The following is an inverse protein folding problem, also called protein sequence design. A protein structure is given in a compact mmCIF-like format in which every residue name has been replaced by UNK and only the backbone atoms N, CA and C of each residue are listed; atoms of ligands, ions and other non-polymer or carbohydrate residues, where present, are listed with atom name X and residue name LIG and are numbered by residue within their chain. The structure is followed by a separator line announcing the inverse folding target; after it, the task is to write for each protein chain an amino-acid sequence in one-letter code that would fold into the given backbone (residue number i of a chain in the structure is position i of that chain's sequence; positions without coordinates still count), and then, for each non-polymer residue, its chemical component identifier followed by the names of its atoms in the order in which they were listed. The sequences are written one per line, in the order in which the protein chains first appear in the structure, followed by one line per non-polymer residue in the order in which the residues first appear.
data_IF_194799630030
#
_entry.id   IF_194799630030
#
_cell.length_a   1.000
_cell.length_b   1.000
_cell.length_c   1.000
_cell.angle_alpha   90.00
_cell.angle_beta   90.00
_cell.angle_gamma   90.00
#
_symmetry.space_group_name_H-M   'P 1'
#
loop_
_entity.id
_entity.type
_entity.pdbx_description
1 polymer ?
#
# COMPACT_ATOMS: atom_id res chain seq x y z
N UNK A 1 -10.44 1.79 -6.62
CA UNK A 1 -11.66 1.80 -5.63
C UNK A 1 -12.40 3.62 -5.84
N UNK A 2 -11.65 4.41 -5.14
CA UNK A 2 -11.65 5.67 -4.68
C UNK A 2 -11.84 6.72 -6.18
N UNK A 3 -10.70 6.39 -6.87
CA UNK A 3 -10.87 6.95 -8.59
C UNK A 3 -12.05 6.82 -9.21
N UNK A 4 -12.52 5.58 -8.83
CA UNK A 4 -13.84 4.92 -9.89
C UNK A 4 -15.00 5.57 -9.43
N UNK A 5 -15.08 5.54 -7.85
CA UNK A 5 -16.18 6.32 -7.36
C UNK A 5 -16.33 7.50 -7.86
N UNK A 6 -15.32 8.59 -7.86
CA UNK A 6 -14.79 9.69 -7.67
C UNK A 6 -15.53 10.33 -9.33
N UNK A 7 -14.61 9.32 -10.48
CA UNK A 7 -15.41 9.39 -11.85
C UNK A 7 -16.52 9.46 -12.02
N UNK A 8 -17.41 8.22 -11.44
CA UNK A 8 -18.83 7.98 -11.54
C UNK A 8 -19.55 9.18 -10.81
N UNK A 9 -19.48 9.52 -9.75
CA UNK A 9 -20.17 10.90 -9.38
C UNK A 9 -20.24 11.80 -9.95
N UNK A 10 -18.64 12.09 -10.69
CA UNK A 10 -18.75 13.38 -12.20
C UNK A 10 -19.67 12.99 -13.23
N UNK A 11 -20.17 12.12 -13.26
CA UNK A 11 -20.70 11.84 -14.23
C UNK A 11 -20.00 10.74 -15.41
N UNK A 12 -19.04 10.72 -15.09
CA UNK A 12 -18.40 9.32 -15.91
C UNK A 12 -18.60 7.81 -15.96
N UNK A 13 -19.52 7.23 -17.08
CA UNK A 13 -19.68 5.56 -17.08
C UNK A 13 -18.47 5.08 -16.72
N UNK A 14 -18.30 4.87 -15.65
CA UNK A 14 -17.11 4.04 -14.76
C UNK A 14 -16.95 1.86 -14.76
N UNK A 15 -15.67 1.97 -15.47
CA UNK A 15 -16.13 -0.03 -14.71
C UNK A 15 -14.59 0.00 -14.11
N UNK A 16 -14.88 -0.13 -12.54
CA UNK A 16 -13.74 -0.80 -11.85
C UNK A 16 -13.30 -2.29 -12.20
N UNK A 17 -12.06 -2.72 -12.79
CA UNK A 17 -11.66 -4.17 -12.79
C UNK A 17 -10.83 -4.37 -11.68
N UNK A 18 -11.14 -5.06 -11.48
CA UNK A 18 -10.24 -6.13 -10.45
C UNK A 18 -10.22 -7.50 -10.12
N UNK A 19 -8.82 -8.15 -9.72
CA UNK A 19 -8.74 -9.75 -10.06
C UNK A 19 -8.75 -10.21 -9.56
N UNK A 20 -9.31 -9.65 -7.94
CA UNK A 20 -9.82 -10.36 -6.95
C UNK A 20 -11.32 -9.88 -6.45
N UNK A 21 -11.69 -11.26 -6.09
CA UNK A 21 -12.99 -11.56 -4.99
C UNK A 21 -13.73 -10.33 -4.70
N UNK A 22 -12.79 -9.08 -3.98
CA UNK A 22 -13.16 -7.91 -3.11
C UNK A 22 -12.14 -6.80 -3.82
N UNK A 23 -13.09 -5.89 -2.99
CA UNK A 23 -12.05 -4.45 -3.25
C UNK A 23 -11.33 -4.00 -2.16
N UNK A 24 -10.36 -3.50 -2.24
CA UNK A 24 -9.64 -2.81 -1.22
C UNK A 24 -8.20 -3.11 -0.82
N UNK A 25 -7.62 -3.72 -1.80
CA UNK A 25 -6.35 -4.03 -2.38
C UNK A 25 -5.88 -4.16 -0.95
N UNK A 26 -4.70 -4.00 -0.02
CA UNK A 26 -3.96 -4.22 0.92
C UNK A 26 -4.75 -4.45 2.05
N UNK A 27 -6.08 -2.87 1.88
CA UNK A 27 -6.69 -3.00 2.87
C UNK A 27 -8.03 -4.00 3.10
N UNK A 28 -8.10 -5.06 2.51
CA UNK A 28 -9.06 -5.68 2.34
C UNK A 28 -9.03 -6.87 3.49
N UNK A 29 -10.13 -7.80 3.77
CA UNK A 29 -9.95 -9.20 4.49
C UNK A 29 -8.89 -9.94 3.89
N UNK A 30 -8.31 -10.25 2.86
CA UNK A 30 -7.55 -11.15 2.00
C UNK A 30 -5.60 -10.94 3.08
N UNK A 31 -5.64 -9.49 3.02
CA UNK A 31 -4.09 -9.13 3.46
C UNK A 31 -4.15 -7.95 4.70
N UNK A 32 -5.16 -7.52 5.06
CA UNK A 32 -5.69 -7.06 6.36
C UNK A 32 -4.47 -5.93 6.70
N UNK A 33 -3.95 -4.92 5.95
CA UNK A 33 -3.54 -3.71 6.45
C UNK A 33 -4.08 -2.59 6.88
N UNK A 34 -3.70 -1.93 7.22
CA UNK A 34 -4.85 -1.32 8.47
C UNK A 34 -4.67 0.24 7.47
N UNK A 35 -5.92 1.34 6.98
CA UNK A 35 -5.46 2.00 6.73
C UNK A 35 -5.49 3.00 7.30
N UNK A 36 -3.54 3.94 6.95
CA UNK A 36 -3.05 4.62 7.71
C UNK A 36 -2.45 5.93 6.27
N UNK A 37 -2.15 6.73 7.25
CA UNK A 37 -2.34 8.30 6.30
C UNK A 37 -1.52 9.24 7.00
N UNK A 38 -1.57 10.60 6.43
CA UNK A 38 -0.64 11.64 6.75
C UNK A 38 -0.90 12.28 8.14
N UNK A 39 -2.22 11.92 9.24
CA UNK A 39 -1.89 12.15 10.59
C UNK A 39 -1.25 11.43 11.18
N UNK A 40 -0.27 9.85 10.91
CA UNK A 40 0.65 9.32 11.49
C UNK A 40 0.11 8.67 12.67
N UNK A 41 -0.60 8.02 12.54
CA UNK A 41 -1.22 7.66 14.03
C UNK A 41 -1.90 8.86 14.62
N UNK A 42 -2.25 9.79 14.57
CA UNK A 42 -2.65 10.68 15.37
C UNK A 42 -0.91 11.55 15.56
N UNK A 43 0.05 11.10 15.47
CA UNK A 43 1.00 11.74 15.98
C UNK A 43 1.29 13.27 15.35
N UNK A 44 0.54 13.46 14.72
CA UNK A 44 0.34 14.60 13.61
C UNK A 44 -1.51 15.23 13.41
N UNK A 45 -1.86 15.61 14.48
CA UNK A 45 -3.12 16.06 14.47
C UNK A 45 -3.65 16.95 13.61
N UNK A 46 -5.33 16.82 13.62
CA UNK A 46 -5.94 17.30 12.26
C UNK A 46 -5.49 17.14 10.92
N UNK A 47 -4.52 16.10 10.86
CA UNK A 47 -4.32 15.71 8.94
C UNK A 47 -4.62 14.48 8.79
N UNK A 48 -5.54 14.06 8.80
CA UNK A 48 -6.50 12.78 8.58
C UNK A 48 -6.92 13.65 7.46
N UNK A 49 -6.88 12.05 6.33
CA UNK A 49 -7.39 12.11 5.01
C UNK A 49 -9.05 12.18 4.98
N UNK A 50 -9.67 13.05 4.03
CA UNK A 50 -11.35 13.56 3.71
C UNK A 50 -11.65 12.93 2.73
N UNK A 51 -12.49 13.01 2.20
CA UNK A 51 -13.64 12.92 1.02
C UNK A 51 -14.11 11.53 1.20
N UNK A 52 -13.67 10.41 0.15
CA UNK A 52 -14.51 9.18 0.09
C UNK A 52 -14.06 8.46 0.43
N UNK A 53 -12.74 8.34 1.16
CA UNK A 53 -12.04 7.98 2.16
C UNK A 53 -12.82 7.80 3.43
N UNK A 54 -12.81 8.96 4.07
CA UNK A 54 -13.46 9.26 5.53
C UNK A 54 -14.49 9.15 5.34
N UNK A 55 -15.98 9.19 3.96
CA UNK A 55 -17.08 8.69 4.08
C UNK A 55 -17.26 7.17 4.72
N UNK A 56 -16.08 6.13 3.97
CA UNK A 56 -15.84 4.75 4.02
C UNK A 56 -15.22 4.35 6.21
N UNK A 57 -14.43 5.58 6.06
CA UNK A 57 -14.10 5.17 7.90
C UNK A 57 -15.23 5.41 8.83
N UNK A 58 -15.60 6.98 8.32
CA UNK A 58 -17.36 7.06 9.21
C UNK A 58 -18.16 5.87 8.78
N UNK A 59 -18.40 5.28 8.41
CA UNK A 59 -19.15 4.48 7.91
C UNK A 59 -19.07 2.78 9.20
N UNK A 60 -17.04 2.57 9.00
CA UNK A 60 -17.09 1.36 9.40
C UNK A 60 -16.55 1.58 11.05
N UNK A 61 -16.53 3.27 11.48
CA UNK A 61 -16.81 3.02 12.90
C UNK A 61 -18.24 3.69 13.55
N UNK A 62 -18.74 3.43 12.50
CA UNK A 62 -20.56 3.83 12.76
C UNK A 62 -21.22 2.12 12.63
N UNK A 63 -20.49 0.68 11.90
CA UNK A 63 -21.22 0.05 12.04
C UNK A 63 -20.35 -1.23 12.74
N UNK A 64 -18.83 -0.80 12.68
CA UNK A 64 -18.05 -2.51 13.17
C UNK A 64 -17.12 -2.00 14.24
N UNK A 65 -17.97 -1.92 15.53
CA UNK A 65 -17.12 -1.60 16.37
C UNK A 65 -16.13 -2.46 16.93
N UNK A 66 -16.31 -3.76 16.82
CA UNK A 66 -15.42 -4.62 16.93
C UNK A 66 -14.19 -5.36 15.74
N UNK A 67 -14.02 -4.16 14.76
CA UNK A 67 -13.14 -3.21 13.93
C UNK A 67 -12.67 -5.08 12.63
N UNK A 68 -14.08 -5.45 12.60
CA UNK A 68 -14.04 -6.94 12.14
C UNK A 68 -13.54 -6.72 9.95
N UNK A 69 -12.81 -7.58 9.68
CA UNK A 69 -12.53 -7.00 8.18
C UNK A 69 -13.34 -7.73 7.51
N UNK A 70 -14.63 -8.57 7.55
CA UNK A 70 -15.69 -8.96 7.22
C UNK A 70 -16.98 -8.35 6.88
N UNK A 71 -17.14 -6.84 7.90
CA UNK A 71 -18.05 -6.10 8.27
C UNK A 71 -17.07 -4.84 7.41
N UNK A 72 -15.94 -3.99 7.19
CA UNK A 72 -15.25 -3.93 6.61
C UNK A 72 -15.33 -3.92 5.00
N UNK A 73 -15.13 -5.45 4.26
CA UNK A 73 -15.07 -5.58 3.28
C UNK A 73 -16.56 -5.33 2.57
N UNK A 74 -17.42 -5.15 3.04
CA UNK A 74 -18.64 -5.27 3.31
C UNK A 74 -19.62 -3.90 2.95
N UNK A 75 -18.60 -3.18 3.94
CA UNK A 75 -18.56 -1.77 3.41
C UNK A 75 -18.06 -0.78 2.40
N UNK A 76 -16.77 -1.31 2.12
CA UNK A 76 -16.11 -1.28 0.33
C UNK A 76 -16.98 -1.53 -0.11
N UNK A 77 -17.41 -2.88 -0.70
CA UNK A 77 -18.33 -3.34 -1.68
C UNK A 77 -19.67 -2.88 -1.76
N UNK A 78 -20.43 -2.48 -0.98
CA UNK A 78 -21.73 -1.31 -0.80
C UNK A 78 -21.25 0.09 -1.51
N UNK A 79 -20.38 0.25 -1.07
CA UNK A 79 -19.91 1.95 -1.55
C UNK A 79 -19.98 1.50 -3.35
N UNK A 80 -19.10 0.80 -3.95
CA UNK A 80 -18.64 0.83 -5.08
C UNK A 80 -20.30 0.39 -5.53
N UNK A 81 -20.69 -0.63 -5.29
CA UNK A 81 -21.66 -1.44 -5.81
C UNK A 81 -23.44 -1.20 -6.00
N UNK A 82 -23.09 -0.03 -4.96
CA UNK A 82 -24.36 0.93 -4.71
C UNK A 82 -24.17 2.38 -5.50
N UNK A 83 -22.95 2.66 -6.60
CA UNK A 83 -22.30 3.82 -7.03
C UNK A 83 -23.38 3.68 -8.46
N UNK A 84 -24.18 4.24 -8.52
CA UNK A 84 -24.29 4.71 -9.60
C UNK A 84 -23.61 5.20 -10.96
N UNK A 85 -23.56 4.88 -12.41
CA UNK A 85 -22.59 5.04 -13.03
C UNK A 85 -21.10 3.84 -13.28
N UNK A 86 -21.40 2.91 -12.04
CA UNK A 86 -19.91 2.61 -11.82
C UNK A 86 -20.05 0.78 -11.71
N UNK A 87 -19.76 0.00 -12.96
CA UNK A 87 -19.33 -1.21 -13.19
C UNK A 87 -18.60 -1.44 -12.19
N UNK A 88 -18.75 -3.02 -11.71
CA UNK A 88 -17.44 -3.61 -11.11
C UNK A 88 -17.60 -5.10 -11.73
N UNK A 89 -16.14 -5.28 -12.02
CA UNK A 89 -15.68 -6.37 -12.81
C UNK A 89 -14.86 -7.49 -11.29
N UNK A 90 -15.64 -8.38 -10.34
CA UNK A 90 -14.55 -8.75 -9.47
C UNK A 90 -13.73 -10.18 -10.12
N UNK A 91 -12.86 -10.57 -9.80
CA UNK A 91 -12.14 -11.72 -10.43
C UNK A 91 -11.74 -11.98 -11.75
N UNK A 92 -11.31 -10.77 -12.11
CA UNK A 92 -11.34 -10.07 -13.58
C UNK A 92 -9.77 -9.57 -13.81
N UNK A 93 -8.37 -10.71 -14.06
CA UNK A 93 -7.33 -10.41 -14.20
C UNK A 93 -7.21 -9.69 -16.01
N UNK A 94 -6.04 -7.67 -15.60
CA UNK A 94 -5.74 -7.59 -17.13
C UNK A 94 -4.78 -8.93 -17.56
N UNK A 95 -4.86 -8.92 -19.06
CA UNK A 95 -4.23 -9.72 -19.82
C UNK A 95 -3.14 -9.10 -20.37
N UNK A 96 -3.71 -8.37 -21.32
CA UNK A 96 -3.30 -7.14 -22.62
C UNK A 96 -3.72 -5.98 -22.90
N UNK A 97 -3.10 -4.74 -23.16
CA UNK A 97 -3.37 -3.32 -23.46
C UNK A 97 -2.88 -3.62 -24.78
N UNK A 98 -3.77 -2.58 -26.00
CA UNK A 98 -3.50 -2.49 -27.23
C UNK A 98 -3.21 -0.84 -27.26
N UNK A 99 -1.97 -0.74 -27.71
CA UNK A 99 -1.67 0.59 -27.27
C UNK A 99 -1.32 1.29 -28.97
N UNK A 100 -1.48 2.63 -29.70
CA UNK A 100 -1.82 2.71 -30.86
C UNK A 100 -1.17 4.59 -30.95
N UNK A 101 -0.31 4.97 -31.28
CA UNK A 101 0.10 6.51 -31.11
C UNK A 101 0.09 6.85 -29.68
N UNK A 102 0.34 6.06 -28.92
CA UNK A 102 0.45 6.52 -27.47
C UNK A 102 -1.03 6.64 -26.82
N UNK A 103 -1.84 5.96 -27.30
CA UNK A 103 -2.91 5.95 -26.78
C UNK A 103 -3.86 4.53 -26.38
N UNK A 104 -3.68 4.41 -25.30
CA UNK A 104 -4.89 3.09 -25.14
C UNK A 104 -6.02 3.09 -25.78
N UNK A 105 -6.35 2.07 -26.66
CA UNK A 105 -7.43 1.71 -27.23
C UNK A 105 -8.55 0.39 -27.21
N UNK A 106 -7.86 -0.68 -26.19
CA UNK A 106 -7.99 -1.23 -25.33
C UNK A 106 -7.93 -1.89 -24.38
N UNK A 107 -8.17 -2.57 -23.17
CA UNK A 107 -7.59 -4.04 -22.73
C UNK A 107 -8.15 -4.82 -23.10
N UNK A 108 -7.69 -6.35 -22.81
CA UNK A 108 -7.94 -7.58 -22.88
C UNK A 108 -8.06 -8.20 -21.35
N UNK A 109 -8.89 -8.44 -20.75
CA UNK A 109 -8.97 -9.19 -19.20
C UNK A 109 -10.13 -10.61 -19.11
N UNK A 110 -9.11 -11.31 -18.17
CA UNK A 110 -9.79 -13.12 -18.22
C UNK A 110 -10.62 -12.74 -16.98
N UNK A 111 -12.04 -13.33 -16.41
CA UNK A 111 -12.83 -13.27 -15.39
C UNK A 111 -12.67 -14.67 -15.43
N UNK A 112 -11.80 -15.44 -14.18
CA UNK A 112 -11.55 -16.78 -13.79
C UNK A 112 -12.90 -17.14 -12.98
N UNK A 113 -13.94 -16.64 -12.59
CA UNK A 113 -14.90 -17.05 -12.10
C UNK A 113 -16.07 -17.62 -12.68
N UNK A 114 -15.84 -17.76 -14.38
CA UNK A 114 -17.08 -17.23 -15.53
C UNK A 114 -16.01 -17.88 -16.68
N UNK A 115 -15.00 -17.88 -16.46
CA UNK A 115 -14.13 -18.22 -17.60
C UNK A 115 -14.22 -17.15 -18.71
N UNK A 116 -14.79 -16.17 -19.12
CA UNK A 116 -15.33 -14.67 -19.62
C UNK A 116 -13.82 -14.38 -20.33
N UNK A 117 -13.56 -13.98 -21.68
CA UNK A 117 -12.89 -12.82 -21.80
C UNK A 117 -13.37 -11.66 -22.13
N UNK A 118 -13.05 -10.42 -21.67
CA UNK A 118 -13.24 -9.03 -21.59
C UNK A 118 -12.59 -8.78 -22.50
N UNK A 119 -12.86 -7.58 -23.66
CA UNK A 119 -12.26 -6.62 -23.95
C UNK A 119 -13.25 -4.99 -23.52
N UNK A 120 -12.60 -4.28 -22.80
CA UNK A 120 -12.89 -3.18 -22.57
C UNK A 120 -12.07 -1.61 -23.45
N UNK A 121 -13.38 -1.26 -24.04
CA UNK A 121 -12.50 0.58 -24.38
C UNK A 121 -12.62 1.58 -23.87
N UNK A 122 -12.21 2.55 -23.69
CA UNK A 122 -12.87 3.63 -22.71
C UNK A 122 -11.61 4.97 -23.26
N UNK A 123 -12.15 5.83 -23.14
CA UNK A 123 -11.36 7.30 -23.27
C UNK A 123 -10.31 7.47 -22.22
N UNK A 124 -10.42 7.23 -20.75
CA UNK A 124 -9.39 7.38 -20.23
C UNK A 124 -9.11 6.22 -19.61
N UNK A 125 -7.77 5.88 -18.65
CA UNK A 125 -7.46 4.48 -17.87
C UNK A 125 -6.56 5.07 -17.41
N UNK A 126 -7.04 4.47 -15.74
CA UNK A 126 -6.26 4.54 -14.47
C UNK A 126 -5.26 3.46 -13.70
N UNK A 127 -4.28 3.43 -13.92
CA UNK A 127 -3.68 2.37 -13.80
C UNK A 127 -3.66 2.36 -11.89
N UNK A 128 -4.51 1.69 -11.20
CA UNK A 128 -4.12 1.27 -9.79
C UNK A 128 -4.11 0.12 -8.82
N UNK A 129 -3.19 -0.83 -10.19
CA UNK A 129 -2.80 -1.85 -9.96
C UNK A 129 -1.71 -2.34 -8.57
N UNK A 130 -1.05 -0.82 -8.66
CA UNK A 130 0.27 -1.09 -7.92
C UNK A 130 1.32 -1.70 -7.87
N UNK A 131 0.89 -1.98 -9.08
CA UNK A 131 2.46 -2.70 -10.04
C UNK A 131 2.61 -1.79 -11.19
N UNK A 132 1.45 -0.96 -11.32
CA UNK A 132 1.71 -0.42 -12.62
C UNK A 132 1.61 -1.62 -13.74
N UNK A 133 0.67 -2.49 -13.81
CA UNK A 133 0.87 -3.54 -14.40
C UNK A 133 0.15 -3.20 -16.11
N UNK A 134 -1.20 -2.32 -16.01
CA UNK A 134 -1.81 -1.56 -17.20
C UNK A 134 0.14 -0.58 -17.67
N UNK A 135 0.22 0.31 -17.10
CA UNK A 135 0.71 0.87 -17.44
C UNK A 135 2.30 0.20 -18.60
N UNK A 136 2.91 -0.41 -17.85
CA UNK A 136 3.52 -1.30 -18.46
C UNK A 136 3.57 -2.24 -19.80
N UNK A 137 2.10 -2.61 -19.85
CA UNK A 137 1.71 -3.69 -21.15
C UNK A 137 1.27 -1.92 -21.78
N UNK A 138 0.81 -0.88 -21.82
CA UNK A 138 0.60 -0.30 -22.16
C UNK A 138 1.77 0.64 -22.88
N UNK A 139 3.04 0.22 -22.70
CA UNK A 139 4.89 0.67 -23.08
C UNK A 139 4.72 2.07 -22.02
N UNK A 140 4.41 2.42 -21.04
CA UNK A 140 4.78 3.90 -20.00
C UNK A 140 6.29 3.42 -19.93
N UNK A 141 6.68 4.17 -19.19
CA UNK A 141 7.75 4.27 -18.68
C UNK A 141 7.90 3.99 -17.24
N UNK A 142 8.84 3.06 -16.49
CA UNK A 142 8.66 2.37 -15.04
C UNK A 142 10.25 2.72 -14.17
N UNK A 143 9.85 2.81 -13.45
CA UNK A 143 10.89 2.74 -12.44
C UNK A 143 11.04 1.54 -11.29
N UNK A 144 12.21 1.03 -10.79
CA UNK A 144 11.87 0.19 -9.84
C UNK A 144 13.62 0.06 -9.34
N UNK A 145 13.32 0.27 -7.64
CA UNK A 145 14.09 -0.18 -6.63
C UNK A 145 14.38 1.49 -6.27
N UNK A 146 15.98 1.80 -6.35
CA UNK A 146 16.53 2.89 -5.69
C UNK A 146 17.10 3.81 -6.89
N UNK A 147 16.75 5.09 -6.86
CA UNK A 147 17.43 6.20 -8.11
C UNK A 147 19.10 6.39 -6.72
N UNK A 148 19.80 6.93 -7.71
CA UNK A 148 20.64 7.48 -6.98
C UNK A 148 20.75 8.65 -6.50
N UNK A 149 21.71 9.40 -5.56
CA UNK A 149 21.49 10.16 -4.72
C UNK A 149 21.33 11.35 -5.83
N UNK A 150 22.89 11.20 -6.69
CA UNK A 150 22.75 12.60 -7.55
C UNK A 150 21.79 12.65 -8.88
N UNK A 151 20.39 11.73 -8.74
CA UNK A 151 19.71 12.22 -10.11
C UNK A 151 18.82 13.19 -9.58
N UNK A 152 18.58 13.10 -8.14
CA UNK A 152 17.66 14.44 -7.35
C UNK A 152 18.37 14.75 -6.49
N UNK A 153 19.24 15.12 -6.12
CA UNK A 153 19.59 15.18 -5.08
C UNK A 153 19.12 15.20 -3.68
N UNK A 154 19.07 13.82 -3.37
CA UNK A 154 18.47 13.50 -2.36
C UNK A 154 19.32 12.77 -0.97
N UNK A 155 19.22 13.35 0.15
CA UNK A 155 19.93 13.38 1.05
C UNK A 155 20.23 11.82 1.39
N UNK A 156 18.77 11.29 1.49
CA UNK A 156 18.69 9.88 2.02
C UNK A 156 18.48 8.98 1.15
N UNK A 157 18.84 9.12 -0.21
CA UNK A 157 18.90 8.07 -1.26
C UNK A 157 20.75 7.29 -1.73
N UNK A 158 20.75 6.26 -1.70
CA UNK A 158 21.65 5.25 -2.20
C UNK A 158 22.90 6.13 -3.08
N UNK A 159 24.10 5.93 -2.87
CA UNK A 159 25.31 6.89 -3.32
C UNK A 159 24.83 6.50 -4.79
N UNK A 160 24.95 5.20 -5.18
CA UNK A 160 24.39 4.68 -6.49
C UNK A 160 23.15 3.86 -6.92
N UNK A 161 22.57 3.67 -7.92
CA UNK A 161 21.24 3.27 -8.08
C UNK A 161 20.82 1.95 -8.13
N UNK A 162 20.14 1.23 -7.20
CA UNK A 162 19.86 -0.14 -7.26
C UNK A 162 18.48 -0.52 -7.67
N UNK A 163 18.23 -2.00 -7.60
CA UNK A 163 16.93 -2.45 -7.86
C UNK A 163 16.12 -3.11 -6.44
N UNK A 164 17.15 -2.74 -5.34
CA UNK A 164 16.14 -2.77 -3.93
C UNK A 164 14.76 -2.41 -4.20
N UNK A 165 13.93 -3.05 -3.19
CA UNK A 165 12.57 -2.71 -3.25
C UNK A 165 12.25 -3.21 -1.44
N UNK A 166 11.05 -2.32 -1.56
CA UNK A 166 10.64 -2.75 0.23
C UNK A 166 9.49 -4.37 -0.33
N UNK A 167 10.09 -5.17 0.96
CA UNK A 167 9.63 -6.24 1.39
C UNK A 167 7.95 -6.30 1.18
N UNK A 168 7.22 -7.74 0.79
CA UNK A 168 6.27 -8.02 1.09
C UNK A 168 6.26 -8.85 2.43
N UNK A 169 4.65 -8.22 3.37
CA UNK A 169 4.27 -9.08 4.52
C UNK A 169 3.15 -9.92 4.33
N UNK A 170 3.21 -10.57 5.15
CA UNK A 170 2.06 -11.69 5.70
C UNK A 170 1.71 -11.22 7.12
N UNK A 171 0.49 -11.03 7.01
CA UNK A 171 -0.32 -10.81 8.83
C UNK A 171 -0.96 -12.11 9.32
N UNK A 172 -1.01 -12.26 10.42
CA UNK A 172 -1.73 -13.29 11.18
C UNK A 172 -2.88 -12.38 11.96
N UNK A 173 -3.51 -13.46 12.61
CA UNK A 173 -4.01 -13.27 14.02
C UNK A 173 -4.88 -14.12 15.02
N UNK A 174 -4.24 -13.53 16.29
CA UNK A 174 -4.60 -14.44 17.59
C UNK A 174 -5.77 -14.26 18.23
N UNK A 175 -6.61 -14.86 18.68
CA UNK A 175 -7.60 -14.40 19.87
C UNK A 175 -6.76 -15.25 20.90
N UNK A 176 -7.00 -14.48 21.93
CA UNK A 176 -7.14 -14.94 23.51
C UNK A 176 -8.57 -16.28 23.79
N UNK A 177 -8.32 -17.70 24.05
CA UNK A 177 -9.39 -18.75 24.13
C UNK A 177 -9.36 -18.33 26.30
N UNK A 178 -9.28 -17.89 26.81
CA UNK A 178 -9.35 -17.85 28.10
C UNK A 178 -8.38 -19.17 28.77
N UNK A 179 -7.96 -20.14 28.18
CA UNK A 179 -7.36 -21.09 28.24
C UNK A 179 -6.22 -21.67 28.06
N UNK A 180 -4.91 -22.61 28.13
CA UNK A 180 -3.79 -22.63 27.38
C UNK A 180 -4.22 -23.10 26.39
N UNK A 181 -3.66 -22.73 25.36
CA UNK A 181 -3.56 -23.47 23.92
C UNK A 181 -2.36 -24.13 23.27
N UNK A 182 -2.18 -25.44 23.21
CA UNK A 182 -0.95 -25.90 22.65
C UNK A 182 -0.64 -25.44 21.26
N UNK A 183 0.57 -25.06 20.62
CA UNK A 183 0.68 -24.65 19.24
C UNK A 183 1.98 -25.59 18.93
N UNK A 184 1.76 -26.38 17.84
CA UNK A 184 2.80 -27.65 17.59
C UNK A 184 3.10 -26.41 15.86
N UNK A 185 4.12 -26.07 15.97
CA UNK A 185 5.31 -25.81 14.63
C UNK A 185 4.60 -26.60 13.64
N UNK A 186 4.32 -26.38 11.98
CA UNK A 186 4.93 -27.17 10.94
C UNK A 186 6.29 -27.25 11.06
N UNK A 187 6.20 -28.59 10.30
CA UNK A 187 7.84 -29.16 10.22
C UNK A 187 8.60 -27.88 9.32
N UNK A 188 8.02 -27.09 8.21
CA UNK A 188 8.38 -26.65 7.32
C UNK A 188 8.78 -24.97 7.52
N UNK A 189 8.00 -24.77 8.54
CA UNK A 189 8.45 -23.24 9.29
C UNK A 189 9.89 -23.09 9.53
N UNK A 190 9.96 -21.74 9.86
CA UNK A 190 11.59 -21.15 10.24
C UNK A 190 11.56 -21.58 12.12
N UNK A 191 13.31 -21.46 12.74
CA UNK A 191 12.90 -21.52 13.73
C UNK A 191 13.61 -19.97 14.32
N UNK A 192 13.39 -19.11 15.18
CA UNK A 192 13.76 -17.84 15.49
C UNK A 192 14.12 -18.39 17.06
N UNK A 193 15.03 -17.67 17.41
CA UNK A 193 15.65 -17.18 18.97
C UNK A 193 15.41 -15.73 18.87
N UNK A 194 15.63 -15.46 20.58
CA UNK A 194 15.61 -13.91 21.05
C UNK A 194 16.12 -13.21 20.51
N UNK A 195 17.96 -13.65 20.24
CA UNK A 195 18.87 -12.96 19.24
C UNK A 195 17.86 -12.95 17.87
N UNK A 196 17.51 -13.56 17.28
CA UNK A 196 17.29 -13.39 15.48
C UNK A 196 16.17 -11.96 16.09
N UNK A 197 15.47 -11.89 16.92
CA UNK A 197 14.32 -11.50 17.09
C UNK A 197 13.86 -10.03 17.72
N UNK A 198 15.86 -9.50 18.08
CA UNK A 198 16.11 -8.66 19.40
C UNK A 198 15.15 -6.96 18.98
N UNK A 199 15.54 -6.65 17.20
CA UNK A 199 14.94 -5.80 16.53
C UNK A 199 13.75 -6.00 15.85
N UNK A 200 12.93 -6.76 16.72
CA UNK A 200 11.43 -7.16 16.00
C UNK A 200 10.47 -7.55 17.13
N UNK A 201 9.87 -6.45 17.62
CA UNK A 201 9.10 -6.29 18.67
C UNK A 201 8.02 -7.02 19.14
N UNK A 202 7.86 -8.03 19.27
CA UNK A 202 6.79 -9.30 19.37
C UNK A 202 6.00 -9.54 20.02
N UNK A 203 5.93 -8.32 21.56
CA UNK A 203 5.20 -8.45 22.54
C UNK A 203 4.34 -7.23 22.67
N UNK A 204 3.32 -7.81 23.51
CA UNK A 204 2.44 -6.18 24.01
C UNK A 204 3.92 -4.45 24.20
N UNK A 205 3.25 -3.87 23.23
CA UNK A 205 4.33 -2.63 23.46
C UNK A 205 3.73 -1.73 22.75
N UNK A 206 3.91 -0.40 23.06
CA UNK A 206 4.05 1.03 22.45
C UNK A 206 5.22 2.17 22.51
N UNK A 207 5.29 2.18 21.44
CA UNK A 207 7.04 3.41 21.22
C UNK A 207 6.42 3.85 20.22
N UNK A 208 7.89 4.86 19.96
CA UNK A 208 8.19 5.56 19.03
C UNK A 208 9.15 5.15 17.93
N UNK A 209 9.27 5.65 16.51
CA UNK A 209 10.85 5.79 15.87
C UNK A 209 11.31 6.87 15.38
N UNK A 210 11.93 6.95 16.28
CA UNK A 210 13.45 8.12 15.92
C UNK A 210 13.49 8.06 14.27
N UNK A 211 14.53 9.43 13.87
CA UNK A 211 15.15 9.44 12.31
C UNK A 211 15.99 8.33 12.96
N UNK A 212 16.33 7.19 11.71
CA UNK A 212 17.03 6.29 11.38
C UNK A 212 16.66 5.04 11.69
N UNK A 213 15.07 5.30 12.34
CA UNK A 213 14.86 3.77 12.67
C UNK A 213 15.21 3.33 14.49
N UNK A 214 15.52 4.38 15.27
CA UNK A 214 15.58 3.73 16.65
C UNK A 214 14.32 3.48 17.28
N UNK A 215 13.83 2.26 18.03
CA UNK A 215 12.61 3.30 19.06
C UNK A 215 12.86 4.02 19.78
N UNK A 216 11.99 4.36 20.30
CA UNK A 216 11.81 5.68 21.53
C UNK A 216 10.18 5.24 22.12
N UNK A 217 10.82 6.11 23.36
CA UNK A 217 9.55 6.51 24.26
C UNK A 217 8.29 6.76 23.34
N UNK A 218 6.99 6.31 23.66
CA UNK A 218 6.56 6.66 23.12
C UNK A 218 5.46 8.01 23.67
N UNK A 219 4.58 8.83 23.10
CA UNK A 219 4.61 10.36 23.57
C UNK A 219 3.14 10.35 22.96
N UNK A 220 1.97 10.52 24.01
CA UNK A 220 0.99 10.95 23.14
C UNK A 220 0.45 12.18 22.96
N UNK A 221 -0.09 12.31 21.95
CA UNK A 221 -0.53 13.77 20.81
C UNK A 221 0.58 13.36 20.30
N UNK A 222 0.90 15.62 19.65
CA UNK A 222 1.06 15.47 18.53
C UNK A 222 3.10 15.59 19.28
N UNK A 223 3.86 14.47 18.34
CA UNK A 223 5.24 14.07 18.29
C UNK A 223 6.18 13.99 17.34
N UNK A 224 5.17 13.93 15.71
CA UNK A 224 5.86 13.98 14.53
C UNK A 224 7.17 12.72 14.60
N UNK A 225 7.01 11.70 15.35
CA UNK A 225 7.79 10.15 15.40
C UNK A 225 6.18 9.44 14.83
N UNK A 226 6.73 8.14 14.30
CA UNK A 226 5.89 7.31 13.83
C UNK A 226 5.63 6.53 14.81
N UNK A 227 4.71 6.41 15.56
CA UNK A 227 4.18 5.65 16.67
C UNK A 227 4.08 4.18 16.21
N UNK A 228 4.44 3.12 16.52
CA UNK A 228 4.19 1.55 16.90
C UNK A 228 3.45 0.83 17.76
N UNK A 229 2.60 0.34 17.47
CA UNK A 229 1.43 -0.30 18.48
C UNK A 229 1.88 -2.03 17.99
N UNK A 230 2.21 -3.01 18.90
CA UNK A 230 2.18 -3.96 18.84
C UNK A 230 1.59 -4.98 20.16
N UNK A 231 0.53 -6.03 19.37
CA UNK A 231 0.24 -6.97 20.52
C UNK A 231 0.03 -8.05 19.67
N UNK A 232 -0.47 -9.28 20.94
CA UNK A 232 -0.34 -10.57 20.57
C UNK A 232 -1.14 -11.13 19.67
N UNK A 233 -2.65 -10.09 19.73
CA UNK A 233 -3.42 -10.58 19.20
C UNK A 233 -3.47 -10.41 17.47
N UNK A 234 -2.84 -9.38 16.97
CA UNK A 234 -2.52 -8.59 15.40
C UNK A 234 -0.84 -8.91 15.15
N UNK A 235 -1.39 -9.35 13.84
CA UNK A 235 0.32 -9.91 12.89
C UNK A 235 1.12 -8.45 13.25
N UNK A 236 2.27 -8.63 12.47
CA UNK A 236 3.44 -7.85 12.45
C UNK A 236 3.76 -7.22 11.06
N UNK A 237 3.86 -5.92 11.14
CA UNK A 237 4.57 -5.25 9.75
C UNK A 237 5.61 -5.67 9.19
N UNK A 238 6.75 -6.10 10.43
CA UNK A 238 7.86 -6.00 9.97
C UNK A 238 8.60 -7.27 9.52
N UNK A 239 7.12 -8.51 9.47
CA UNK A 239 7.70 -9.85 8.89
C UNK A 239 7.50 -9.73 7.73
N UNK A 240 8.25 -9.31 6.75
CA UNK A 240 8.26 -9.30 5.37
C UNK A 240 9.79 -9.49 4.73
N UNK A 241 9.51 -9.85 3.44
CA UNK A 241 11.02 -10.60 2.88
C UNK A 241 10.36 -9.99 1.41
N UNK A 242 11.69 -10.32 0.71
CA UNK A 242 11.74 -9.57 -0.83
C UNK A 242 12.51 -8.57 -1.31
N UNK A 243 12.55 -8.02 -0.06
CA UNK A 243 13.43 -6.38 -0.77
C UNK A 243 14.66 -6.85 -1.84
N UNK A 244 14.92 -7.65 -1.49
CA UNK A 244 16.41 -8.41 -1.92
C UNK A 244 16.38 -8.76 -3.67
N UNK A 245 15.22 -9.38 -3.74
CA UNK A 245 14.73 -10.24 -5.06
C UNK A 245 15.30 -9.20 -6.13
N UNK A 246 15.39 -9.86 -6.98
CA UNK A 246 15.80 -9.64 -8.68
C UNK A 246 14.51 -8.80 -9.21
N UNK A 247 13.26 -9.72 -9.05
CA UNK A 247 11.66 -9.45 -9.59
C UNK A 247 10.51 -9.96 -8.34
N UNK A 248 10.47 -9.08 -7.99
CA UNK A 248 9.68 -8.97 -6.35
C UNK A 248 7.99 -9.49 -6.72
N UNK A 249 7.81 -9.33 -8.54
CA UNK A 249 6.65 -9.58 -8.71
C UNK A 249 6.46 -11.05 -9.43
N UNK A 250 7.31 -11.11 -10.52
CA UNK A 250 7.58 -12.61 -11.19
C UNK A 250 7.86 -13.78 -9.66
N UNK A 251 8.77 -13.28 -8.67
CA UNK A 251 9.14 -14.04 -7.95
C UNK A 251 7.93 -13.81 -6.23
N UNK A 252 6.72 -13.62 -6.62
CA UNK A 252 6.02 -13.33 -5.50
C UNK A 252 5.32 -14.50 -4.94
N UNK A 253 5.15 -15.59 -6.12
CA UNK A 253 5.01 -16.88 -5.03
C UNK A 253 6.01 -17.30 -4.41
N UNK A 254 7.24 -17.41 -4.94
CA UNK A 254 8.27 -17.48 -3.80
C UNK A 254 8.34 -17.05 -2.10
N UNK A 255 8.28 -15.65 -2.17
CA UNK A 255 8.37 -14.57 -1.74
C UNK A 255 7.31 -15.03 -0.36
N UNK A 256 5.93 -15.47 -1.44
CA UNK A 256 4.80 -15.63 -0.13
C UNK A 256 4.78 -17.20 0.43
N UNK A 257 5.84 -18.14 0.24
CA UNK A 257 6.08 -19.73 0.84
C UNK A 257 6.95 -18.96 1.86
N UNK A 258 7.80 -18.52 1.61
CA UNK A 258 9.27 -17.75 2.61
C UNK A 258 8.27 -17.19 3.71
N UNK A 259 7.32 -16.56 3.29
CA UNK A 259 7.02 -15.42 4.17
C UNK A 259 6.03 -16.65 5.44
N UNK A 260 5.28 -17.31 4.84
CA UNK A 260 4.80 -18.37 5.59
C UNK A 260 5.52 -18.66 6.73
N UNK A 261 6.95 -19.18 6.05
CA UNK A 261 7.87 -19.80 6.81
C UNK A 261 8.18 -19.13 8.11
N UNK A 262 8.40 -17.57 7.61
CA UNK A 262 8.23 -16.56 8.88
C UNK A 262 7.39 -16.50 9.86
N UNK A 263 6.53 -16.56 9.41
CA UNK A 263 5.12 -16.08 10.01
C UNK A 263 4.86 -17.45 11.40
N UNK A 264 5.14 -18.37 10.66
CA UNK A 264 4.86 -20.05 11.44
C UNK A 264 5.68 -19.84 12.51
N UNK A 265 7.19 -19.60 12.13
CA UNK A 265 8.00 -19.53 12.89
C UNK A 265 8.02 -17.93 14.21
N UNK A 266 7.18 -17.45 13.73
CA UNK A 266 7.58 -16.23 14.97
C UNK A 266 6.23 -16.26 15.43
N UNK A 267 5.25 -16.91 14.90
CA UNK A 267 4.42 -17.56 16.10
C UNK A 267 4.78 -18.67 17.10
N UNK A 268 5.49 -19.66 16.29
CA UNK A 268 6.30 -20.69 17.30
C UNK A 268 7.20 -20.09 18.33
N UNK A 269 8.06 -19.45 17.60
CA UNK A 269 8.79 -18.44 18.88
C UNK A 269 8.10 -17.94 20.21
N UNK A 270 6.99 -16.85 19.80
CA UNK A 270 6.23 -16.69 20.81
C UNK A 270 5.31 -17.58 21.39
N UNK A 271 5.00 -18.71 21.41
CA UNK A 271 4.47 -19.90 21.85
C UNK A 271 5.15 -20.34 22.66
N UNK A 272 6.40 -20.45 22.36
CA UNK A 272 7.38 -21.81 22.73
C UNK A 272 8.59 -21.96 23.15
N UNK A 273 9.10 -20.74 22.69
CA UNK A 273 10.69 -20.62 22.70
C UNK A 273 11.18 -19.83 24.15
N UNK A 274 9.79 -18.46 24.80
CA UNK A 274 9.91 -17.84 25.73
C UNK A 274 8.57 -17.53 26.43
N UNK A 275 8.36 -16.70 27.57
CA UNK A 275 7.52 -16.56 28.11
C UNK A 275 7.24 -15.22 27.49
N UNK A 276 6.33 -15.25 26.07
CA UNK A 276 5.53 -13.44 25.64
C UNK A 276 4.35 -13.51 26.44
N UNK A 277 3.96 -14.03 27.05
CA UNK A 277 2.46 -13.95 28.00
C UNK A 277 1.29 -14.18 26.52
N UNK A 278 1.91 -15.42 25.74
CA UNK A 278 0.78 -16.05 24.76
C UNK A 278 0.25 -17.14 24.98
N UNK A 279 0.66 -17.27 26.36
CA UNK A 279 -0.03 -18.90 26.57
C UNK A 279 -1.82 -19.13 26.10
N UNK A 280 -2.54 -18.80 26.20
CA UNK A 280 -3.84 -18.85 26.39
C UNK A 280 -4.42 -18.14 24.62
N UNK A 281 -3.23 -17.85 23.62
CA UNK A 281 -3.49 -16.85 22.25
C UNK A 281 -3.74 -18.36 21.53
N UNK A 282 -4.70 -18.39 20.94
CA UNK A 282 -4.70 -19.43 19.42
C UNK A 282 -4.46 -18.51 18.04
N UNK A 283 -3.81 -18.73 17.29
CA UNK A 283 -3.54 -18.39 16.01
C UNK A 283 -4.75 -19.12 15.03
N UNK A 284 -5.93 -17.57 15.15
CA UNK A 284 -7.20 -17.63 14.39
C UNK A 284 -6.93 -17.61 12.69
N UNK A 285 -6.10 -16.94 12.26
CA UNK A 285 -5.86 -16.70 11.11
C UNK A 285 -4.16 -15.97 10.65
N UNK A 286 -4.12 -16.52 9.62
CA UNK A 286 -2.27 -16.31 8.63
C UNK A 286 -3.05 -16.17 7.37
N UNK A 287 -2.60 -14.60 6.73
CA UNK A 287 -2.81 -14.52 5.30
C UNK A 287 -1.73 -15.05 4.46
N UNK A 288 -2.53 -15.25 3.56
CA UNK A 288 -1.74 -16.12 2.21
C UNK A 288 -1.59 -15.48 0.74
N UNK A 289 -2.19 -14.39 0.76
CA UNK A 289 -1.55 -13.13 0.03
C UNK A 289 -0.85 -12.06 0.41
N UNK A 290 0.30 -11.77 -0.06
CA UNK A 290 1.66 -11.25 0.35
C UNK A 290 0.90 -9.77 0.07
N UNK A 291 0.87 -8.83 1.23
CA UNK A 291 0.72 -7.35 0.79
C UNK A 291 2.13 -6.48 0.33
N UNK A 292 2.01 -6.43 -0.92
CA UNK A 292 3.27 -5.73 -1.87
C UNK A 292 3.33 -4.18 -1.39
N UNK A 293 4.52 -4.00 -0.93
CA UNK A 293 4.94 -2.62 -0.25
C UNK A 293 5.26 -1.50 -1.87
N UNK A 294 6.30 -2.35 -2.29
CA UNK A 294 6.82 -1.44 -3.80
C UNK A 294 7.41 -2.84 -4.88
N UNK A 295 6.84 -2.00 -5.58
CA UNK A 295 7.28 -2.53 -6.82
C UNK A 295 7.94 -2.07 -8.09
N UNK A 296 6.77 -1.69 -9.41
CA UNK A 296 7.47 -0.26 -10.64
C UNK A 296 6.75 0.65 -9.79
N UNK A 297 7.57 1.91 -10.10
CA UNK A 297 6.73 2.98 -10.07
C UNK A 297 6.25 3.58 -11.58
N UNK A 298 5.33 4.39 -12.01
CA UNK A 298 5.15 4.97 -13.01
C UNK A 298 5.28 6.17 -13.09
N UNK A 299 6.18 6.49 -14.31
CA UNK A 299 6.76 7.72 -14.74
C UNK A 299 5.77 9.19 -15.38
N UNK A 300 5.24 9.93 -14.23
CA UNK A 300 4.38 10.49 -14.66
C UNK A 300 4.94 11.92 -15.03
N UNK A 301 4.23 13.09 -15.43
CA UNK A 301 4.93 14.52 -15.59
C UNK A 301 5.63 15.56 -14.81
N UNK A 302 5.62 14.70 -13.83
CA UNK A 302 6.50 14.93 -12.82
C UNK A 302 6.87 13.87 -11.44
N UNK A 303 8.15 13.73 -10.95
CA UNK A 303 8.37 13.03 -10.01
C UNK A 303 8.39 13.78 -8.65
N UNK A 304 7.57 13.35 -7.80
CA UNK A 304 7.87 13.64 -6.22
C UNK A 304 9.03 13.34 -5.56
N UNK A 305 9.48 14.15 -5.09
CA UNK A 305 10.89 13.66 -4.69
C UNK A 305 11.01 13.85 -2.61
N UNK A 306 12.19 13.43 -1.77
CA UNK A 306 12.43 13.63 -0.69
C UNK A 306 12.56 15.40 -0.86
N UNK A 307 12.65 15.47 -1.31
CA UNK A 307 13.34 17.24 -1.52
C UNK A 307 12.34 17.98 -1.35
N UNK A 308 10.85 17.58 -2.25
CA UNK A 308 9.50 18.18 -1.79
C UNK A 308 8.76 17.99 -0.73
N UNK A 309 8.88 16.50 -0.19
CA UNK A 309 8.30 16.21 1.41
C UNK A 309 8.98 16.88 2.34
N UNK A 310 10.54 16.82 2.63
CA UNK A 310 10.77 17.90 3.44
C UNK A 310 10.99 19.03 3.59
N UNK A 311 10.27 19.63 2.28
CA UNK A 311 10.22 21.14 2.08
C UNK A 311 8.81 21.59 2.42
N UNK A 312 7.71 20.41 2.40
CA UNK A 312 6.44 20.60 3.16
C UNK A 312 5.72 21.18 1.60
N UNK A 313 6.19 20.91 0.86
CA UNK A 313 6.07 21.92 -0.93
C UNK A 313 4.26 22.34 -1.16
N UNK A 314 4.11 22.93 -1.04
CA UNK A 314 2.90 23.16 -1.42
C UNK A 314 2.99 24.18 -3.36
N UNK A 315 2.22 22.56 -3.98
CA UNK A 315 2.51 23.30 -5.76
C UNK A 315 1.08 23.95 -6.13
N UNK A 316 1.12 24.43 -6.81
CA UNK A 316 -0.47 25.43 -7.27
C UNK A 316 -1.02 24.36 -8.09
N UNK A 317 -0.50 23.06 -8.78
CA UNK A 317 -1.57 22.14 -8.72
C UNK A 317 -1.74 20.79 -7.76
N UNK A 318 -1.71 21.56 -6.54
CA UNK A 318 -1.92 20.10 -5.62
C UNK A 318 -3.32 20.10 -5.61
N UNK A 319 -3.13 18.55 -5.81
CA UNK A 319 -4.97 17.64 -5.65
C UNK A 319 -5.14 16.37 -4.64
N UNK A 320 -3.75 16.11 -4.31
CA UNK A 320 -3.52 15.55 -3.11
C UNK A 320 -2.77 15.88 -1.77
N UNK A 321 -2.37 15.37 -0.83
CA UNK A 321 -1.49 15.56 0.30
C UNK A 321 -1.16 14.35 1.09
N UNK A 322 0.47 14.53 1.78
CA UNK A 322 0.98 12.99 2.30
C UNK A 322 1.46 14.08 3.86
N UNK A 323 1.53 12.90 4.59
CA UNK A 323 2.12 13.25 5.49
C UNK A 323 3.04 12.16 7.01
N UNK A 324 2.39 10.76 6.24
CA UNK A 324 3.66 9.79 6.79
C UNK A 324 4.85 9.75 6.58
N UNK A 325 5.89 9.43 7.68
CA UNK A 325 7.30 9.82 7.11
C UNK A 325 7.89 8.88 6.48
N UNK A 326 9.06 9.17 5.59
CA UNK A 326 9.59 8.40 4.86
C UNK A 326 9.93 6.94 5.47
N UNK A 327 9.21 5.55 5.32
CA UNK A 327 9.57 4.70 6.08
C UNK A 327 10.04 3.66 5.05
N UNK A 328 11.73 3.73 5.09
CA UNK A 328 12.67 3.20 4.44
C UNK A 328 13.16 1.77 5.08
N UNK A 329 11.97 0.66 4.63
CA UNK A 329 12.24 -0.87 4.97
C UNK A 329 13.68 -1.31 4.68
N UNK A 330 14.17 -2.45 5.37
CA UNK A 330 15.49 -3.16 5.46
C UNK A 330 15.15 -3.94 4.35
N UNK A 331 16.37 -4.16 3.33
CA UNK A 331 16.27 -4.76 2.17
C UNK A 331 16.15 -6.10 2.27
N UNK A 332 16.82 -6.91 3.29
CA UNK A 332 16.81 -8.28 4.04
C UNK A 332 15.60 -8.35 4.64
N UNK A 333 14.36 -7.57 4.96
CA UNK A 333 13.61 -7.20 6.27
C UNK A 333 13.45 -8.54 7.23
N UNK A 334 12.93 -9.67 7.53
CA UNK A 334 13.12 -10.33 8.97
C UNK A 334 14.48 -10.63 8.97
N UNK A 335 14.99 -11.46 8.13
CA UNK A 335 15.86 -11.60 7.98
C UNK A 335 17.25 -10.98 8.12
N UNK A 336 17.19 -9.73 8.12
CA UNK A 336 18.22 -8.32 8.64
C UNK A 336 18.54 -8.61 10.19
N UNK A 337 19.05 -9.62 10.77
CA UNK A 337 18.67 -9.84 12.55
C UNK A 337 19.61 -8.93 13.35
N UNK A 338 20.36 -8.42 12.44
CA UNK A 338 21.25 -6.87 13.20
C UNK A 338 21.16 -5.01 12.37
N UNK A 339 19.92 -5.29 11.63
CA UNK A 339 18.98 -3.70 11.83
C UNK A 339 17.75 -3.80 12.29
N UNK A 340 17.53 -2.89 12.36
CA UNK A 340 15.74 -2.39 13.05
C UNK A 340 15.17 -2.59 11.83
N UNK A 341 14.29 -2.60 11.36
CA UNK A 341 13.49 -3.35 10.43
C UNK A 341 12.76 -1.96 9.34
N UNK A 342 12.95 -0.91 9.97
CA UNK A 342 13.03 0.26 9.31
C UNK A 342 13.55 1.52 9.52
N UNK A 343 14.13 1.90 8.36
CA UNK A 343 14.89 3.64 8.85
C UNK A 343 13.67 4.62 8.23
N UNK A 344 13.28 5.33 9.52
CA UNK A 344 12.45 5.77 9.42
C UNK A 344 12.75 7.43 9.43
N UNK A 345 12.47 8.78 8.31
CA UNK A 345 12.41 9.51 8.41
C UNK A 345 12.00 10.50 8.66
N UNK A 346 11.61 11.23 9.87
CA UNK A 346 10.32 12.27 10.18
C UNK A 346 10.43 13.49 9.76
N UNK A 347 9.53 14.46 9.95
CA UNK A 347 9.85 15.38 8.90
C UNK A 347 8.04 16.33 9.73
N UNK A 348 8.26 17.60 10.02
CA UNK A 348 6.95 17.91 10.26
C UNK A 348 5.90 18.70 9.45
N UNK A 349 4.14 18.50 9.63
CA UNK A 349 3.82 18.94 8.81
C UNK A 349 2.87 17.77 7.86
N UNK A 350 2.72 18.38 6.28
CA UNK A 350 2.14 17.72 5.48
C UNK A 350 3.16 18.37 4.45
N UNK A 351 3.16 17.54 3.25
CA UNK A 351 3.50 18.35 1.64
C UNK A 351 1.81 17.55 0.74
N UNK A 352 2.29 18.73 -0.31
CA UNK A 352 1.32 18.64 -0.93
C UNK A 352 1.65 17.18 -2.16
N UNK A 353 0.85 16.84 -2.80
CA UNK A 353 1.32 15.86 -4.57
C UNK A 353 0.60 16.94 -5.55
N UNK A 354 1.45 17.32 -6.41
CA UNK A 354 0.58 17.88 -7.66
C UNK A 354 0.05 16.84 -8.99
N UNK A 355 -1.06 17.14 -9.39
CA UNK A 355 -1.79 16.86 -10.18
C UNK A 355 -0.65 15.92 -11.22
N UNK A 356 0.14 16.57 -11.75
CA UNK A 356 1.41 16.21 -12.73
C UNK A 356 2.10 14.60 -12.48
N UNK A 357 1.39 14.43 -11.26
CA UNK A 357 2.38 12.93 -10.63
C UNK A 357 1.37 11.88 -11.18
N UNK A 358 0.23 12.14 -11.00
CA UNK A 358 -1.15 11.05 -11.58
C UNK A 358 -1.24 11.12 -13.49
N UNK A 359 -0.21 11.68 -13.78
CA UNK A 359 -0.46 11.43 -15.21
C UNK A 359 0.75 11.24 -15.98
N UNK A 360 0.51 10.20 -16.49
CA UNK A 360 1.86 9.75 -17.97
C UNK A 360 2.29 10.29 -18.20
N UNK A 361 3.96 10.43 -18.39
CA UNK A 361 4.50 11.16 -19.29
C UNK A 361 4.56 10.44 -20.37
N UNK A 362 4.06 9.59 -20.76
CA UNK A 362 4.15 8.99 -22.06
C UNK A 362 2.96 8.58 -22.67
N UNK A 363 1.79 8.39 -22.31
CA UNK A 363 0.65 7.67 -22.61
C UNK A 363 -0.68 8.88 -22.28
N UNK A 364 -0.88 9.34 -23.59
CA UNK A 364 -1.69 10.57 -23.42
C UNK A 364 -3.03 10.37 -22.73
N UNK A 365 -3.73 9.38 -22.87
CA UNK A 365 -5.16 8.72 -21.80
C UNK A 365 -4.68 7.63 -20.91
N UNK A 366 -3.49 7.72 -20.39
CA UNK A 366 -3.39 7.04 -18.68
C UNK A 366 -3.31 7.97 -17.98
N UNK A 367 -4.03 7.83 -17.21
CA UNK A 367 -3.72 7.93 -15.36
C UNK A 367 -2.70 7.15 -14.79
N UNK A 368 -2.47 7.60 -13.49
CA UNK A 368 -2.19 6.47 -12.27
C UNK A 368 -2.67 7.26 -10.76
N UNK A 369 -2.95 5.81 -10.27
CA UNK A 369 -3.87 5.97 -8.75
C UNK A 369 -3.33 5.00 -7.81
N UNK A 370 -2.67 5.71 -6.37
CA UNK A 370 -2.18 4.63 -5.54
C UNK A 370 -0.32 4.10 -5.63
N UNK A 371 -0.25 3.08 -5.26
CA UNK A 371 1.61 2.44 -5.14
C UNK A 371 2.36 2.91 -6.34
N UNK A 372 1.37 2.97 -7.83
CA UNK A 372 2.11 3.04 -8.94
C UNK A 372 2.49 4.54 -9.44
N UNK A 373 2.20 5.56 -8.11
CA UNK A 373 2.17 6.91 -8.40
C UNK A 373 3.62 7.12 -8.79
N UNK A 374 4.32 8.05 -9.67
CA UNK A 374 5.27 9.09 -9.85
C UNK A 374 6.29 9.65 -8.95
N UNK A 375 7.20 8.85 -8.34
CA UNK A 375 7.63 9.50 -7.17
C UNK A 375 9.42 9.19 -7.34
N UNK A 376 9.97 9.54 -6.71
CA UNK A 376 11.40 8.78 -6.47
C UNK A 376 11.46 7.67 -5.04
N UNK A 377 12.27 6.57 -4.51
CA UNK A 377 11.66 5.78 -3.74
C UNK A 377 11.98 6.28 -2.75
N UNK A 378 12.17 7.48 -2.04
CA UNK A 378 12.72 8.36 -1.27
C UNK A 378 10.95 9.13 -0.75
N UNK A 379 10.66 9.37 -1.67
CA UNK A 379 9.01 10.11 -1.29
C UNK A 379 8.21 9.16 -1.60
N UNK A 380 8.37 7.86 -2.38
CA UNK A 380 7.33 6.83 -1.99
C UNK A 380 7.41 6.10 -0.45
N UNK A 381 8.60 6.09 0.20
CA UNK A 381 8.19 5.50 1.71
C UNK A 381 7.34 6.24 2.03
N UNK A 382 7.08 7.36 2.02
CA UNK A 382 6.11 8.51 2.62
C UNK A 382 4.47 8.37 2.08
N UNK A 383 4.84 8.57 0.40
CA UNK A 383 3.41 8.28 -0.57
C UNK A 383 2.33 7.38 -0.65
N UNK A 384 3.30 6.01 -0.52
CA UNK A 384 2.35 4.66 -0.67
C UNK A 384 1.14 3.88 0.49
N UNK A 385 1.30 4.72 1.35
CA UNK A 385 0.11 4.50 2.66
C UNK A 385 -1.26 4.89 1.73
N UNK A 386 -2.03 3.74 2.57
CA UNK A 386 -3.38 3.78 1.54
C UNK A 386 -4.47 5.25 2.21
N UNK A 387 -4.39 5.66 3.06
CA UNK A 387 -4.75 7.29 3.25
C UNK A 387 -4.49 8.02 1.84
N UNK A 388 -3.26 8.15 2.01
CA UNK A 388 -2.33 9.00 0.97
C UNK A 388 -2.85 8.24 -0.81
N UNK A 389 -2.91 7.32 -0.74
CA UNK A 389 -3.47 6.91 -2.17
C UNK A 389 -5.26 6.50 -2.45
N UNK A 390 -5.76 6.73 -1.17
CA UNK A 390 -7.01 7.05 -1.96
C UNK A 390 -7.41 8.27 -2.04
N UNK A 391 -6.92 9.39 -1.69
CA UNK A 391 -6.88 11.01 -1.85
C UNK A 391 -6.74 10.80 -3.32
N UNK A 392 -5.52 10.63 -3.81
CA UNK A 392 -4.93 10.43 -5.15
C UNK A 392 -5.67 10.27 -6.23
N UNK A 393 -6.41 8.89 -5.51
CA UNK A 393 -6.96 8.16 -6.62
C UNK A 393 -8.36 8.99 -6.98
N UNK A 394 -8.85 9.75 -5.40
CA UNK A 394 -10.48 10.46 -5.51
C UNK A 394 -10.41 11.73 -6.62
N UNK A 395 -8.69 12.10 -6.61
CA UNK A 395 -8.24 13.22 -7.52
C UNK A 395 -8.09 12.79 -9.15
N UNK A 396 -7.38 11.80 -9.08
CA UNK A 396 -7.63 11.46 -10.24
C UNK A 396 -8.64 11.21 -11.43
N UNK A 397 -9.76 10.00 -10.50
CA UNK A 397 -11.24 10.15 -10.82
C UNK A 397 -11.84 10.97 -11.16
N UNK A 398 -11.81 12.25 -10.54
CA UNK A 398 -12.36 13.39 -10.41
C UNK A 398 -11.89 14.16 -11.85
N UNK A 399 -10.62 13.82 -11.61
CA UNK A 399 -9.93 14.83 -13.36
C UNK A 399 -10.03 13.76 -14.48
N UNK A 400 -10.28 12.84 -14.13
CA UNK A 400 -10.98 11.57 -14.94
C UNK A 400 -12.01 12.38 -16.27
N UNK A 401 -13.15 12.28 -15.15
CA UNK A 401 -14.55 12.60 -15.66
C UNK A 401 -14.50 13.71 -15.94
N UNK A 402 -13.57 14.85 -15.00
CA UNK A 402 -13.51 16.47 -16.31
C UNK A 402 -13.03 16.35 -17.56
N UNK A 403 -12.24 15.19 -17.98
CA UNK A 403 -11.55 15.43 -19.30
C UNK A 403 -12.60 14.31 -19.67
N UNK A 404 -13.34 13.66 -19.77
CA UNK A 404 -14.49 13.38 -20.56
C UNK A 404 -15.47 14.45 -20.86
N UNK A 405 -16.05 15.25 -19.66
CA UNK A 405 -16.76 16.44 -19.96
C UNK A 405 -16.51 16.83 -21.32
N UNK A 406 -15.41 17.72 -20.91
CA UNK A 406 -14.80 18.96 -21.62
C UNK A 406 -14.18 18.60 -23.23
N UNK A 407 -13.88 17.19 -23.11
CA UNK A 407 -13.30 16.54 -24.53
C UNK A 407 -11.91 17.00 -24.45
N UNK A 408 -11.31 16.67 -23.46
CA UNK A 408 -9.52 17.05 -23.40
C UNK A 408 -9.06 16.05 -22.87
N UNK A 409 -7.83 15.72 -22.83
CA UNK A 409 -6.98 14.89 -22.54
C UNK A 409 -6.54 15.33 -21.32
N UNK A 410 -6.23 14.07 -20.40
CA UNK A 410 -5.83 14.03 -18.51
C UNK A 410 -5.28 15.46 -18.29
N UNK A 411 -3.55 15.67 -19.19
CA UNK A 411 -2.82 16.70 -19.20
C UNK A 411 -3.19 18.23 -19.15
N UNK A 412 -4.58 18.64 -19.69
CA UNK A 412 -5.03 19.55 -19.56
C UNK A 412 -6.94 20.03 -19.47
N UNK A 413 -6.97 19.00 -18.58
CA UNK A 413 -7.61 19.20 -16.87
C UNK A 413 -6.86 20.10 -16.15
#
# INVERSE_FOLDING_TARGET
MCAAIAAARNGAHTALIQNRSMVGGNASSEIRMHVVGANCHNSKPNMMETGILLELLLENKHRNPYHTFSVWDTIMWEKVRWQEGLDLYLNTCLETAETEDGIIRSICCFQNSTETRFTFTGDIFIDATGHGTLGVLAGATTRVGSEGRAEFNEPNAPETPNTDTLGNSLMFQAVDRGEPVEFIRPEWAYRFSEEDLKYRSHVESVRSISDGGKPTEYEDGASNKLPEFYNLDSGYWWIELGGQYDDIIAQGEEIRDELARCVYGVWDHIKNVSDHGAQNYDLSWVGFIPGFRESRRLEGQYILTENDVRANRVFEDAVAYGGWPMDDHVRGGIMDFDKNPSRCFNFEGCYSIPYRCYISKDIGNLMMAGRDISTSKMAYGSIRVMGTCAVGGQAAGTAAAMAIRYGIQPPKV
#
